data_IF_256108668915
#
_entry.id   IF_256108668915
#
_cell.length_a   1.000
_cell.length_b   1.000
_cell.length_c   1.000
_cell.angle_alpha   90.00
_cell.angle_beta   90.00
_cell.angle_gamma   90.00
#
_symmetry.space_group_name_H-M   'P 1'
#
loop_
_entity.id
_entity.type
_entity.pdbx_description
1 polymer ?
#
# COMPACT_ATOMS: atom_id res chain seq x y z
N UNK A 1 -10.05 -15.77 24.75
CA UNK A 1 -10.62 -16.95 23.75
C UNK A 1 -11.27 -16.14 22.60
N UNK A 2 -12.63 -15.89 22.91
CA UNK A 2 -13.56 -14.86 21.98
C UNK A 2 -12.47 -13.76 21.24
N UNK A 3 -11.72 -13.18 21.83
CA UNK A 3 -10.78 -12.02 21.35
C UNK A 3 -9.90 -12.44 20.01
N UNK A 4 -9.11 -13.76 20.50
CA UNK A 4 -8.59 -14.26 19.71
C UNK A 4 -9.21 -14.45 18.16
N UNK A 5 -10.09 -15.38 18.64
CA UNK A 5 -11.10 -15.60 17.28
C UNK A 5 -11.55 -14.74 16.22
N UNK A 6 -11.68 -13.46 16.89
CA UNK A 6 -12.46 -12.20 16.09
C UNK A 6 -11.33 -11.80 15.41
N UNK A 7 -9.56 -11.52 16.13
CA UNK A 7 -8.65 -10.80 14.84
C UNK A 7 -8.22 -11.92 13.93
N UNK A 8 -8.34 -13.40 14.63
CA UNK A 8 -7.82 -14.24 12.94
C UNK A 8 -9.15 -14.56 11.83
N UNK A 9 -10.29 -13.83 12.33
CA UNK A 9 -11.11 -13.49 11.03
C UNK A 9 -11.36 -12.35 10.28
N UNK A 10 -10.94 -11.43 11.42
CA UNK A 10 -10.91 -10.21 10.21
C UNK A 10 -9.49 -10.82 9.90
N UNK A 11 -8.14 -10.79 9.91
CA UNK A 11 -7.00 -10.98 8.87
C UNK A 11 -7.45 -11.82 7.76
N UNK A 12 -8.34 -12.86 8.00
CA UNK A 12 -8.87 -13.59 7.01
C UNK A 12 -9.69 -12.82 5.83
N UNK A 13 -10.73 -12.18 6.52
CA UNK A 13 -11.79 -11.09 5.44
C UNK A 13 -10.46 -10.07 4.95
N UNK A 14 -9.36 -9.69 5.85
CA UNK A 14 -8.75 -8.43 4.91
C UNK A 14 -8.33 -9.45 4.01
N UNK A 15 -7.24 -10.62 3.97
CA UNK A 15 -6.21 -11.18 3.36
C UNK A 15 -7.19 -11.22 2.01
N UNK A 16 -8.57 -12.08 2.30
CA UNK A 16 -9.92 -11.95 0.32
C UNK A 16 -10.12 -10.49 0.08
N UNK A 17 -10.21 -9.71 1.15
CA UNK A 17 -10.79 -8.20 0.40
C UNK A 17 -9.75 -8.18 -0.69
N UNK A 18 -8.63 -7.96 0.32
CA UNK A 18 -7.07 -7.17 -0.63
C UNK A 18 -6.74 -8.36 -2.09
N UNK A 19 -6.82 -9.33 -1.28
CA UNK A 19 -6.42 -10.68 -2.97
C UNK A 19 -7.50 -10.76 -3.90
N UNK A 20 -9.02 -10.49 -3.40
CA UNK A 20 -9.89 -10.30 -4.68
C UNK A 20 -9.87 -8.76 -5.20
N UNK A 21 -9.76 -7.61 -4.54
CA UNK A 21 -9.23 -6.50 -5.01
C UNK A 21 -8.29 -6.28 -5.96
N UNK A 22 -7.41 -6.90 -5.80
CA UNK A 22 -5.88 -7.09 -6.88
C UNK A 22 -6.56 -7.83 -7.70
N UNK A 23 -6.99 -9.03 -7.83
CA UNK A 23 -7.43 -9.65 -8.85
C UNK A 23 -8.42 -9.06 -9.88
N UNK A 24 -9.61 -8.52 -9.62
CA UNK A 24 -10.47 -6.98 -9.99
C UNK A 24 -9.26 -6.40 -10.78
N UNK A 25 -8.03 -5.92 -10.08
CA UNK A 25 -7.36 -4.80 -10.46
C UNK A 25 -6.24 -5.05 -11.67
N UNK A 26 -6.25 -6.27 -12.00
CA UNK A 26 -4.89 -6.94 -12.32
C UNK A 26 -6.16 -7.00 -13.67
N UNK A 27 -6.85 -7.73 -13.75
CA UNK A 27 -7.93 -8.46 -14.86
C UNK A 27 -8.72 -6.67 -15.75
N UNK A 28 -8.65 -5.82 -14.83
CA UNK A 28 -9.33 -4.59 -15.57
C UNK A 28 -8.00 -3.35 -16.11
N UNK A 29 -7.07 -3.92 -15.21
CA UNK A 29 -5.83 -3.26 -15.44
C UNK A 29 -5.06 -4.04 -16.88
N UNK A 30 -5.37 -5.11 -17.22
CA UNK A 30 -5.30 -5.94 -18.77
C UNK A 30 -5.69 -5.44 -19.56
N UNK A 31 -6.99 -5.51 -19.12
CA UNK A 31 -8.01 -4.63 -20.02
C UNK A 31 -7.66 -3.11 -20.66
N UNK A 32 -7.39 -2.27 -19.62
CA UNK A 32 -6.64 -1.11 -19.86
C UNK A 32 -5.52 -0.89 -21.00
N UNK A 33 -4.85 -1.98 -20.64
CA UNK A 33 -3.28 -2.01 -21.49
C UNK A 33 -3.59 -2.72 -22.85
N UNK A 34 -4.31 -3.38 -23.12
CA UNK A 34 -4.64 -4.26 -24.42
C UNK A 34 -5.52 -3.25 -25.18
N UNK A 35 -6.09 -2.10 -24.60
CA UNK A 35 -7.53 -1.41 -25.27
C UNK A 35 -6.95 -0.06 -25.69
N UNK A 36 -5.41 -0.17 -24.91
CA UNK A 36 -4.65 1.13 -25.08
C UNK A 36 -3.34 1.45 -25.74
N UNK A 37 -3.53 1.76 -27.19
CA UNK A 37 -2.08 1.91 -27.46
C UNK A 37 -1.06 2.26 -27.39
N UNK A 38 -1.49 3.75 -26.60
CA UNK A 38 -0.15 4.38 -25.99
C UNK A 38 0.29 3.40 -24.86
N UNK A 39 -0.18 3.06 -23.96
CA UNK A 39 0.46 2.19 -22.43
C UNK A 39 0.75 0.79 -22.82
N UNK A 40 0.29 0.52 -24.17
CA UNK A 40 1.31 -0.81 -24.89
C UNK A 40 2.91 -0.52 -25.54
N UNK A 41 2.81 1.05 -25.83
CA UNK A 41 4.14 1.40 -26.25
C UNK A 41 4.53 1.34 -25.46
N UNK A 42 4.58 2.02 -24.13
CA UNK A 42 5.07 2.39 -23.04
C UNK A 42 5.74 1.29 -21.89
N UNK A 43 4.63 -0.44 -22.38
CA UNK A 43 5.07 -0.71 -21.88
C UNK A 43 6.07 -1.39 -21.82
N UNK A 44 6.28 -1.67 -23.56
CA UNK A 44 7.37 -2.52 -24.40
C UNK A 44 8.27 -1.38 -24.72
N UNK A 45 8.44 -0.35 -24.01
CA UNK A 45 9.29 0.56 -23.95
C UNK A 45 10.74 0.77 -22.99
N UNK A 46 11.80 1.22 -23.26
CA UNK A 46 13.21 0.83 -22.52
C UNK A 46 12.65 1.56 -21.32
N UNK A 47 12.05 2.99 -21.25
CA UNK A 47 11.70 3.62 -19.93
C UNK A 47 10.49 3.10 -18.97
N UNK A 48 10.11 1.73 -19.68
CA UNK A 48 9.31 1.27 -18.23
C UNK A 48 9.99 0.55 -17.34
N UNK A 49 10.88 0.03 -17.24
CA UNK A 49 11.63 -0.63 -16.02
C UNK A 49 12.01 0.75 -15.11
N UNK A 50 13.39 1.21 -15.43
CA UNK A 50 13.08 2.42 -15.17
C UNK A 50 11.93 3.13 -14.16
N UNK A 51 10.78 3.42 -15.15
CA UNK A 51 9.77 4.09 -14.13
C UNK A 51 9.04 3.37 -13.61
N UNK A 52 8.61 1.70 -13.21
CA UNK A 52 8.59 1.17 -11.96
C UNK A 52 9.69 0.45 -11.25
N UNK A 53 10.71 1.01 -11.21
CA UNK A 53 12.04 0.98 -10.23
C UNK A 53 11.84 2.02 -9.74
N UNK A 54 11.60 3.64 -10.21
CA UNK A 54 11.49 4.57 -9.58
C UNK A 54 10.03 4.62 -9.14
N UNK A 55 9.23 4.37 -9.17
CA UNK A 55 7.57 4.63 -8.65
C UNK A 55 7.50 4.12 -7.45
N UNK A 56 8.42 2.15 -7.81
CA UNK A 56 8.85 1.69 -6.60
C UNK A 56 9.70 2.11 -4.91
N UNK A 57 10.65 2.60 -5.80
CA UNK A 57 11.16 3.24 -4.57
C UNK A 57 10.74 4.89 -3.72
N UNK A 58 9.95 5.22 -4.69
CA UNK A 58 9.41 6.65 -4.01
C UNK A 58 8.45 5.88 -3.01
N UNK A 59 7.57 4.59 -3.41
CA UNK A 59 6.57 4.49 -2.29
C UNK A 59 7.18 3.83 -1.32
N UNK A 60 8.60 3.08 -1.37
CA UNK A 60 9.18 2.66 -0.28
C UNK A 60 10.01 3.84 0.93
N UNK A 61 10.12 4.67 0.26
CA UNK A 61 10.75 5.82 0.87
C UNK A 61 9.45 6.58 1.60
N UNK A 62 8.20 6.58 1.20
CA UNK A 62 6.99 6.92 1.56
C UNK A 62 6.90 6.36 2.85
N UNK A 63 6.38 5.04 2.66
CA UNK A 63 6.37 4.35 3.79
C UNK A 63 7.29 4.14 4.67
N UNK A 64 8.61 3.73 4.59
CA UNK A 64 9.77 3.99 5.43
C UNK A 64 9.84 5.47 6.55
N UNK A 65 8.69 6.81 5.23
CA UNK A 65 8.58 7.48 6.14
C UNK A 65 7.40 8.14 7.11
N UNK A 66 6.53 7.52 7.10
CA UNK A 66 5.44 7.15 7.58
C UNK A 66 6.55 6.09 8.87
N UNK A 67 6.48 5.33 8.54
CA UNK A 67 6.43 4.07 9.54
C UNK A 67 7.99 4.67 10.71
N UNK A 68 8.78 5.35 10.36
CA UNK A 68 9.78 6.32 10.87
C UNK A 68 9.14 7.53 11.84
N UNK A 69 8.00 8.45 10.76
CA UNK A 69 7.71 9.13 12.02
C UNK A 69 6.44 8.45 13.11
N UNK A 70 6.09 7.50 13.37
CA UNK A 70 5.50 6.47 14.19
C UNK A 70 6.60 6.36 15.04
N UNK A 71 7.42 6.04 14.63
CA UNK A 71 8.86 5.49 15.85
C UNK A 71 9.16 7.22 16.45
N UNK A 72 9.86 7.79 16.02
CA UNK A 72 10.14 9.17 16.14
C UNK A 72 9.59 10.10 16.51
N UNK A 73 8.39 10.35 16.41
CA UNK A 73 7.03 11.36 16.73
C UNK A 73 5.39 10.75 17.09
N UNK A 74 5.87 9.76 17.68
CA UNK A 74 4.62 9.10 17.93
C UNK A 74 3.25 9.60 19.04
N UNK A 75 4.05 11.03 19.27
CA UNK A 75 3.20 11.46 19.90
C UNK A 75 2.04 12.76 19.30
N UNK A 76 3.08 13.30 18.24
CA UNK A 76 2.48 13.51 16.92
C UNK A 76 1.57 13.28 16.36
N UNK A 77 1.54 11.92 15.97
CA UNK A 77 0.52 11.61 14.99
C UNK A 77 -0.34 10.60 15.43
N UNK A 78 -0.64 10.32 16.83
CA UNK A 78 -1.46 9.85 17.78
C UNK A 78 -2.83 10.61 17.72
N UNK A 79 -2.59 12.29 17.05
CA UNK A 79 -4.08 12.99 17.73
C UNK A 79 -3.78 13.41 19.03
N UNK A 80 -3.11 13.14 20.09
CA UNK A 80 -2.77 13.15 21.78
C UNK A 80 -2.45 14.80 22.08
N UNK A 81 -3.00 15.53 22.75
CA UNK A 81 -2.63 16.84 22.64
C UNK A 81 -2.02 16.72 24.23
N UNK A 82 -1.61 15.75 24.55
CA UNK A 82 -1.16 15.36 25.96
C UNK A 82 0.08 14.46 26.03
N UNK A 83 1.30 14.92 27.07
CA UNK A 83 2.10 13.88 26.76
C UNK A 83 2.24 12.50 27.57
N UNK A 84 2.30 11.32 27.06
CA UNK A 84 1.33 10.00 28.15
C UNK A 84 3.08 10.07 28.62
N UNK A 85 4.03 10.62 29.54
CA UNK A 85 4.52 10.52 30.70
C UNK A 85 4.50 12.01 31.27
N UNK A 86 3.10 12.19 31.82
CA UNK A 86 2.34 13.14 32.48
C UNK A 86 3.31 13.55 33.84
N UNK A 87 3.86 15.05 33.10
CA UNK A 87 3.66 15.77 34.01
C UNK A 87 2.50 16.18 34.64
#
# INVERSE_FOLDING_TARGET
MIRAHLAFVAIIAATLAIGTGLLYALDDGSRLITENAAARAFILSDAFWPAVIGFTLVMLALLLGITSSYHFHPDRLSGRTEPERGK
#
